data_IF_059180876649
#
_entry.id   IF_059180876649
#
_cell.length_a   1.000
_cell.length_b   1.000
_cell.length_c   1.000
_cell.angle_alpha   90.00
_cell.angle_beta   90.00
_cell.angle_gamma   90.00
#
_symmetry.space_group_name_H-M   'P 1'
#
loop_
_entity.id
_entity.type
_entity.pdbx_description
1 polymer ?
#
# COMPACT_ATOMS: atom_id res chain seq x y z
N UNK A 1 32.58 -14.38 -19.05
CA UNK A 1 31.84 -15.52 -19.37
C UNK A 1 31.24 -15.28 -21.09
N UNK A 2 31.35 -16.59 -21.77
CA UNK A 2 31.25 -16.47 -22.86
C UNK A 2 29.51 -16.57 -23.01
N UNK A 3 28.85 -15.09 -24.33
CA UNK A 3 27.56 -14.73 -24.35
C UNK A 3 26.71 -15.63 -25.00
N UNK A 4 25.78 -16.04 -24.26
CA UNK A 4 24.94 -17.23 -24.68
C UNK A 4 24.49 -16.53 -26.10
N UNK A 5 24.65 -17.57 -27.34
CA UNK A 5 24.17 -17.61 -28.27
C UNK A 5 22.82 -17.54 -28.20
N UNK A 6 22.07 -16.43 -29.24
CA UNK A 6 20.69 -16.51 -28.80
C UNK A 6 19.53 -17.03 -29.81
N UNK A 7 18.62 -17.43 -29.30
CA UNK A 7 17.88 -18.64 -30.01
C UNK A 7 17.65 -18.96 -31.44
N UNK A 8 17.40 -17.57 -32.15
CA UNK A 8 17.43 -17.34 -33.40
C UNK A 8 18.37 -18.34 -34.30
N UNK A 9 19.64 -18.11 -33.86
CA UNK A 9 20.73 -18.74 -34.40
C UNK A 9 21.30 -19.95 -33.86
N UNK A 10 20.52 -20.68 -32.64
CA UNK A 10 20.47 -22.04 -32.76
C UNK A 10 19.82 -22.41 -33.32
N UNK A 11 18.59 -21.79 -33.87
CA UNK A 11 17.45 -22.54 -34.70
C UNK A 11 17.90 -22.63 -35.96
N UNK A 12 18.54 -21.66 -36.70
CA UNK A 12 19.37 -21.54 -37.71
C UNK A 12 20.18 -22.58 -37.77
N UNK A 13 21.39 -22.59 -37.16
CA UNK A 13 22.06 -24.02 -37.36
C UNK A 13 21.31 -25.26 -37.39
N UNK A 14 20.19 -25.38 -36.71
CA UNK A 14 19.51 -26.66 -36.44
C UNK A 14 19.40 -27.06 -38.24
N UNK A 15 18.29 -25.88 -38.47
CA UNK A 15 18.47 -25.60 -40.32
C UNK A 15 19.59 -26.06 -41.06
N UNK A 16 20.38 -25.30 -40.64
CA UNK A 16 21.82 -25.47 -41.55
C UNK A 16 22.53 -27.25 -41.60
N UNK A 17 22.19 -28.02 -40.41
CA UNK A 17 22.36 -29.45 -40.52
C UNK A 17 21.44 -30.43 -41.51
N UNK A 18 19.43 -29.71 -41.45
CA UNK A 18 18.98 -30.72 -42.39
C UNK A 18 19.01 -30.32 -43.36
N UNK A 19 19.63 -29.05 -43.88
CA UNK A 19 20.06 -28.81 -45.48
C UNK A 19 21.32 -29.88 -45.92
N UNK A 20 22.58 -30.36 -44.53
CA UNK A 20 23.34 -31.20 -45.04
C UNK A 20 24.55 -30.41 -44.88
N UNK A 21 24.51 -29.43 -44.39
CA UNK A 21 25.67 -28.34 -44.38
C UNK A 21 26.67 -29.33 -43.26
N UNK A 22 28.26 -29.04 -43.07
CA UNK A 22 28.73 -29.55 -42.21
C UNK A 22 29.47 -28.66 -40.96
N UNK A 23 29.21 -29.54 -39.73
CA UNK A 23 29.61 -28.93 -38.50
C UNK A 23 30.81 -27.79 -38.83
N UNK A 24 31.41 -27.70 -39.19
CA UNK A 24 32.51 -27.22 -39.44
C UNK A 24 31.97 -25.75 -40.05
N UNK A 25 31.62 -25.85 -40.97
CA UNK A 25 30.99 -24.90 -42.21
C UNK A 25 29.77 -23.69 -41.42
N UNK A 26 29.49 -24.44 -40.04
CA UNK A 26 27.87 -23.74 -39.79
C UNK A 26 28.75 -23.27 -38.36
N UNK A 27 29.99 -23.61 -38.43
CA UNK A 27 31.30 -22.87 -36.89
C UNK A 27 31.03 -21.52 -37.58
N UNK A 28 31.40 -21.25 -38.90
CA UNK A 28 31.90 -19.66 -39.15
C UNK A 28 31.09 -18.89 -38.83
N UNK A 29 29.67 -19.11 -38.73
CA UNK A 29 28.49 -18.51 -37.81
C UNK A 29 29.13 -17.40 -36.94
N UNK A 30 30.21 -18.09 -36.34
CA UNK A 30 30.63 -17.54 -35.50
C UNK A 30 30.37 -17.84 -33.67
N UNK A 31 30.18 -19.36 -33.92
CA UNK A 31 30.20 -19.87 -33.01
C UNK A 31 31.04 -21.38 -32.73
N UNK A 32 31.65 -21.73 -31.21
CA UNK A 32 32.64 -23.10 -31.71
C UNK A 32 31.78 -24.17 -32.25
N UNK A 33 33.18 -25.52 -33.16
CA UNK A 33 32.59 -26.62 -33.18
C UNK A 33 31.79 -27.19 -32.45
N UNK A 34 32.26 -27.30 -30.64
CA UNK A 34 31.72 -27.66 -29.97
C UNK A 34 30.26 -27.42 -29.54
N UNK A 35 29.99 -25.87 -29.83
CA UNK A 35 28.63 -25.34 -29.51
C UNK A 35 27.64 -25.78 -30.57
N UNK A 36 28.14 -26.12 -31.67
CA UNK A 36 27.32 -26.74 -32.65
C UNK A 36 26.85 -28.40 -32.61
N UNK A 37 27.73 -28.95 -31.91
CA UNK A 37 27.47 -30.13 -31.84
C UNK A 37 26.31 -30.54 -30.75
N UNK A 38 26.91 -29.46 -29.36
CA UNK A 38 25.84 -29.71 -28.28
C UNK A 38 24.56 -29.08 -28.78
N UNK A 39 24.31 -27.83 -29.36
CA UNK A 39 22.47 -27.73 -30.04
C UNK A 39 22.04 -28.48 -30.89
N UNK A 40 22.62 -29.44 -31.87
CA UNK A 40 21.99 -30.80 -32.62
C UNK A 40 21.81 -31.46 -31.63
N UNK A 41 22.80 -32.06 -30.58
CA UNK A 41 22.79 -33.30 -29.90
C UNK A 41 21.40 -32.97 -29.14
N UNK A 42 21.00 -31.36 -28.10
CA UNK A 42 19.86 -31.19 -27.89
C UNK A 42 18.43 -30.99 -28.66
N UNK A 43 18.72 -30.63 -29.69
CA UNK A 43 17.53 -31.03 -30.70
C UNK A 43 17.19 -32.09 -31.21
N UNK A 44 18.41 -32.99 -31.18
CA UNK A 44 17.89 -34.68 -31.41
C UNK A 44 17.48 -34.92 -30.21
N UNK A 45 17.97 -34.99 -28.68
CA UNK A 45 17.31 -35.63 -27.77
C UNK A 45 15.66 -34.73 -27.47
N UNK A 46 15.74 -33.48 -27.42
CA UNK A 46 14.59 -32.66 -26.83
C UNK A 46 13.77 -31.68 -27.68
N UNK A 47 14.47 -32.10 -29.03
CA UNK A 47 12.80 -31.67 -29.88
C UNK A 47 13.17 -29.68 -29.22
N UNK A 48 14.51 -29.28 -28.82
CA UNK A 48 14.32 -28.12 -28.45
C UNK A 48 15.58 -27.56 -28.69
N UNK A 49 15.93 -26.05 -28.73
CA UNK A 49 17.46 -25.53 -29.28
C UNK A 49 17.84 -24.80 -27.80
N UNK A 50 16.59 -24.31 -27.30
CA UNK A 50 16.89 -24.16 -25.47
C UNK A 50 16.64 -25.51 -24.63
N UNK A 51 17.73 -25.49 -23.66
CA UNK A 51 18.17 -26.46 -22.79
C UNK A 51 16.87 -26.95 -21.73
N UNK A 52 16.09 -27.49 -22.01
CA UNK A 52 14.79 -27.48 -20.90
C UNK A 52 15.04 -27.73 -19.56
N UNK A 53 16.32 -28.09 -19.21
CA UNK A 53 16.77 -28.23 -17.60
C UNK A 53 17.49 -27.24 -17.44
N UNK A 54 17.55 -26.27 -18.10
CA UNK A 54 18.49 -24.92 -17.83
C UNK A 54 17.12 -24.49 -16.13
N UNK A 55 18.70 -24.33 -15.33
CA UNK A 55 18.14 -23.78 -14.15
C UNK A 55 18.09 -22.22 -13.89
N UNK A 56 16.53 -21.73 -13.49
CA UNK A 56 16.98 -20.60 -13.35
C UNK A 56 18.10 -19.97 -12.65
N UNK A 57 19.12 -19.09 -14.08
CA UNK A 57 20.07 -18.15 -13.09
C UNK A 57 19.95 -17.48 -11.61
N UNK A 58 19.85 -17.49 -10.65
CA UNK A 58 19.92 -16.88 -9.41
C UNK A 58 20.41 -16.86 -8.33
N UNK A 59 20.17 -16.12 -7.41
CA UNK A 59 20.27 -16.42 -5.90
C UNK A 59 19.07 -17.26 -5.42
N UNK A 60 19.09 -18.28 -5.07
CA UNK A 60 17.97 -18.82 -4.11
C UNK A 60 17.61 -17.80 -3.65
N UNK A 61 15.81 -17.22 -3.07
CA UNK A 61 15.35 -16.07 -2.66
C UNK A 61 15.41 -16.35 -0.66
N UNK A 62 15.52 -15.62 -0.21
CA UNK A 62 15.73 -15.93 1.39
C UNK A 62 14.44 -16.17 2.09
N UNK A 63 13.49 -16.02 1.55
CA UNK A 63 12.51 -16.01 2.15
C UNK A 63 11.80 -16.84 0.89
N UNK A 64 10.83 -18.14 2.00
CA UNK A 64 10.17 -19.57 1.39
C UNK A 64 8.69 -18.52 1.15
N UNK A 65 7.85 -19.82 0.21
CA UNK A 65 6.68 -18.97 0.14
C UNK A 65 5.70 -19.54 1.62
N UNK A 66 6.38 -19.93 2.34
CA UNK A 66 5.74 -20.24 3.68
C UNK A 66 6.01 -19.14 4.53
N UNK A 67 6.79 -18.59 4.46
CA UNK A 67 6.72 -16.87 5.06
C UNK A 67 6.60 -16.22 4.34
N UNK A 68 5.90 -16.07 2.31
CA UNK A 68 5.36 -14.54 2.56
C UNK A 68 3.76 -15.40 2.95
N UNK A 69 3.18 -16.84 2.81
CA UNK A 69 2.04 -16.64 3.47
C UNK A 69 1.58 -16.39 4.56
N UNK A 70 2.81 -16.25 5.55
CA UNK A 70 2.39 -16.21 6.87
C UNK A 70 2.88 -14.49 6.97
N UNK A 71 3.82 -13.70 6.46
CA UNK A 71 3.42 -11.90 6.18
C UNK A 71 2.22 -11.76 5.70
N UNK A 72 1.49 -12.83 4.39
CA UNK A 72 0.23 -12.01 3.83
C UNK A 72 -1.03 -12.17 5.00
N UNK A 73 -1.19 -12.71 5.66
CA UNK A 73 -2.05 -13.16 6.64
C UNK A 73 -2.27 -12.52 7.87
N UNK A 74 -0.22 -12.15 8.21
CA UNK A 74 -0.50 -11.25 8.95
C UNK A 74 -0.78 -9.33 8.83
N UNK A 75 -0.38 -9.46 7.27
CA UNK A 75 -1.02 -7.83 6.82
C UNK A 75 -2.51 -7.89 7.04
N UNK A 76 -3.74 -8.85 6.29
CA UNK A 76 -4.85 -9.41 6.24
C UNK A 76 -5.45 -8.66 7.50
N UNK A 77 -4.67 -9.67 9.18
CA UNK A 77 -5.12 -9.11 9.99
C UNK A 77 -4.74 -7.60 10.85
N UNK A 78 -3.74 -7.15 10.18
CA UNK A 78 -3.28 -5.89 11.02
C UNK A 78 -2.79 -5.12 9.87
N UNK A 79 -3.54 -4.15 8.52
CA UNK A 79 -2.81 -3.62 7.32
C UNK A 79 -2.72 -2.41 7.99
N UNK A 80 -2.12 -1.93 8.99
CA UNK A 80 -1.45 -0.67 9.43
C UNK A 80 -0.05 -1.18 9.78
N UNK A 81 0.24 -2.74 9.66
CA UNK A 81 1.79 -2.95 10.17
C UNK A 81 2.79 -2.16 9.59
N UNK A 82 3.75 -1.96 9.94
CA UNK A 82 4.68 -1.31 9.31
C UNK A 82 5.99 -2.27 9.14
N UNK A 83 7.44 -1.79 8.54
CA UNK A 83 7.86 -3.09 7.59
C UNK A 83 9.19 -3.76 8.90
N UNK A 84 9.41 -2.72 10.25
CA UNK A 84 9.76 -3.57 11.32
C UNK A 84 9.31 -4.91 11.99
N UNK A 85 7.86 -4.04 12.57
CA UNK A 85 7.05 -4.96 12.99
C UNK A 85 7.01 -6.17 11.94
N UNK A 86 6.85 -6.15 10.60
CA UNK A 86 6.97 -7.10 10.18
C UNK A 86 8.11 -8.13 10.43
N UNK A 87 9.17 -7.61 10.11
CA UNK A 87 10.64 -7.62 10.72
C UNK A 87 10.74 -8.81 12.07
N UNK A 88 10.39 -8.43 12.87
CA UNK A 88 10.24 -8.76 14.14
C UNK A 88 9.21 -10.00 14.16
N UNK A 89 8.60 -9.67 13.60
CA UNK A 89 7.10 -10.78 14.13
C UNK A 89 8.03 -12.46 12.97
N UNK A 90 8.33 -11.55 11.80
CA UNK A 90 9.03 -12.94 11.08
C UNK A 90 10.40 -13.30 11.96
N UNK A 91 11.04 -13.03 12.61
CA UNK A 91 12.27 -13.37 13.30
C UNK A 91 11.61 -14.18 14.53
N UNK A 92 10.43 -13.43 15.27
CA UNK A 92 9.44 -14.27 16.51
C UNK A 92 9.03 -15.91 16.13
N UNK A 93 8.60 -15.61 14.88
CA UNK A 93 7.53 -17.10 14.05
C UNK A 93 8.29 -17.79 13.62
N UNK A 94 9.52 -17.21 13.06
CA UNK A 94 10.18 -18.27 11.84
C UNK A 94 11.49 -18.13 11.76
N UNK A 95 11.47 -17.58 12.72
CA UNK A 95 13.36 -17.22 12.93
C UNK A 95 14.36 -16.70 11.93
N UNK A 96 13.66 -16.14 10.92
CA UNK A 96 13.86 -15.72 9.68
C UNK A 96 14.35 -14.02 10.19
N UNK A 97 15.83 -13.82 9.98
CA UNK A 97 16.27 -12.20 10.02
C UNK A 97 16.73 -12.01 8.63
N UNK A 98 15.67 -10.81 8.01
CA UNK A 98 16.03 -9.99 7.00
C UNK A 98 15.67 -8.72 6.73
N UNK A 99 16.23 -8.01 6.29
CA UNK A 99 16.34 -6.55 6.06
C UNK A 99 14.94 -6.24 5.34
N UNK A 100 14.51 -4.85 6.04
CA UNK A 100 13.45 -4.07 5.84
C UNK A 100 13.22 -4.00 4.32
N UNK A 101 14.36 -4.09 3.42
CA UNK A 101 14.32 -3.45 1.99
C UNK A 101 13.90 -4.91 1.59
N UNK A 102 14.08 -6.10 1.77
CA UNK A 102 14.08 -7.52 1.21
C UNK A 102 12.53 -7.67 1.58
N UNK A 103 11.72 -7.80 2.97
CA UNK A 103 10.64 -7.59 2.79
C UNK A 103 9.72 -6.60 1.89
N UNK A 104 10.05 -5.36 1.80
CA UNK A 104 9.41 -4.77 0.64
C UNK A 104 9.78 -4.98 -0.16
N UNK A 105 11.20 -5.28 -0.92
CA UNK A 105 10.86 -6.43 -2.66
C UNK A 105 10.41 -6.97 -2.78
N UNK A 106 10.21 -8.36 -1.56
CA UNK A 106 9.01 -9.30 -1.55
C UNK A 106 7.99 -9.35 -1.43
N UNK A 107 7.11 -8.38 -0.38
CA UNK A 107 5.54 -7.84 -0.57
C UNK A 107 5.28 -6.98 -2.07
N UNK A 108 6.29 -5.89 -2.57
CA UNK A 108 5.63 -5.48 -4.28
C UNK A 108 5.72 -7.06 -5.34
N UNK A 109 6.81 -7.73 -4.94
CA UNK A 109 6.71 -8.70 -6.10
C UNK A 109 5.22 -9.68 -5.96
N UNK A 110 5.06 -9.75 -4.64
CA UNK A 110 3.39 -10.47 -4.48
C UNK A 110 2.17 -8.96 -4.24
N UNK A 111 2.65 -8.13 -5.35
CA UNK A 111 1.53 -7.27 -5.84
C UNK A 111 1.05 -6.79 -4.17
N UNK A 112 1.75 -6.55 -3.24
CA UNK A 112 1.03 -5.96 -1.98
C UNK A 112 1.94 -4.53 -1.61
N UNK A 113 1.12 -3.52 -1.74
CA UNK A 113 1.78 -2.14 -1.88
C UNK A 113 1.00 -1.29 -1.11
N UNK A 114 1.93 -0.27 0.09
CA UNK A 114 1.61 0.71 0.86
C UNK A 114 0.60 1.89 0.26
N UNK A 115 -0.55 1.72 0.88
CA UNK A 115 -1.45 2.64 0.50
C UNK A 115 -2.73 3.37 1.28
N UNK A 116 -2.44 5.15 1.06
CA UNK A 116 -3.33 5.82 2.45
C UNK A 116 -4.50 5.10 2.44
N UNK A 117 -4.72 5.05 3.47
CA UNK A 117 -6.03 4.71 3.85
C UNK A 117 -6.95 5.75 3.70
N UNK A 118 -8.57 5.28 3.17
CA UNK A 118 -9.49 6.07 3.54
C UNK A 118 -10.18 5.78 4.33
N UNK A 119 -9.93 6.60 4.95
CA UNK A 119 -11.82 6.59 6.23
C UNK A 119 -12.32 7.43 5.93
N UNK A 120 -13.95 7.00 5.34
CA UNK A 120 -14.94 7.44 4.61
C UNK A 120 -15.62 7.47 5.96
N UNK A 121 -16.08 8.89 6.32
CA UNK A 121 -17.29 8.63 7.24
C UNK A 121 -18.47 8.59 7.07
N UNK A 122 -19.07 7.73 8.12
CA UNK A 122 -20.08 6.67 7.53
C UNK A 122 -21.58 7.86 7.36
N UNK A 123 -21.73 8.76 8.02
CA UNK A 123 -23.00 9.38 8.23
C UNK A 123 -22.96 10.92 7.48
N UNK A 124 -21.88 10.77 6.20
CA UNK A 124 -22.51 11.88 5.20
C UNK A 124 -23.74 11.21 4.32
N UNK A 125 -24.63 12.02 3.97
CA UNK A 125 -25.86 12.14 3.84
C UNK A 125 -25.93 13.21 2.61
N UNK A 126 -25.80 13.12 1.30
CA UNK A 126 -25.68 14.01 0.44
C UNK A 126 -26.94 14.74 -0.14
N UNK A 127 -27.71 13.82 0.15
CA UNK A 127 -29.35 14.40 -0.34
C UNK A 127 -29.76 15.79 1.55
N UNK A 128 -29.28 14.95 2.17
CA UNK A 128 -29.73 16.47 3.13
C UNK A 128 -28.91 17.44 2.66
N UNK A 129 -27.54 17.51 2.84
CA UNK A 129 -26.51 18.45 1.70
C UNK A 129 -26.97 19.32 0.94
N UNK A 130 -27.64 18.79 0.34
CA UNK A 130 -28.65 19.33 -1.32
C UNK A 130 -29.43 20.20 -0.66
N UNK A 131 -30.79 19.36 0.09
CA UNK A 131 -32.10 20.07 0.64
C UNK A 131 -31.48 21.56 1.67
N UNK A 132 -30.04 21.63 2.55
CA UNK A 132 -30.00 22.30 3.19
C UNK A 132 -28.93 23.93 2.39
N UNK A 133 -28.50 23.56 1.38
CA UNK A 133 -28.28 24.52 0.38
C UNK A 133 -29.37 24.80 -0.05
N UNK A 134 -29.91 24.40 -0.80
CA UNK A 134 -31.52 24.54 -1.30
C UNK A 134 -32.20 26.33 -0.22
N UNK A 135 -32.53 25.74 1.52
CA UNK A 135 -33.07 26.09 1.81
C UNK A 135 -32.32 27.18 2.63
N UNK A 136 -30.93 27.22 2.53
CA UNK A 136 -30.55 28.33 3.88
C UNK A 136 -28.97 28.92 3.18
N UNK A 137 -28.68 28.40 1.31
CA UNK A 137 -27.64 28.49 0.98
C UNK A 137 -27.38 30.14 0.62
N UNK A 138 -28.28 31.18 0.79
CA UNK A 138 -28.59 32.62 0.39
C UNK A 138 -28.43 33.50 1.92
N UNK A 139 -28.07 32.48 2.64
CA UNK A 139 -27.80 33.25 4.23
C UNK A 139 -26.26 33.55 3.98
N UNK A 140 -25.93 35.27 4.00
CA UNK A 140 -24.72 35.47 3.76
C UNK A 140 -23.87 35.27 5.03
N UNK A 141 -22.69 34.61 4.93
CA UNK A 141 -21.29 33.96 6.06
C UNK A 141 -21.57 34.74 7.31
N UNK A 142 -21.53 36.25 7.13
CA UNK A 142 -21.48 37.09 8.13
C UNK A 142 -22.51 36.95 9.52
N UNK A 143 -23.87 36.75 8.73
CA UNK A 143 -24.99 36.32 10.15
C UNK A 143 -24.76 35.18 10.98
N UNK A 144 -23.89 34.18 10.10
CA UNK A 144 -23.73 32.72 10.76
C UNK A 144 -22.92 32.94 11.15
N UNK A 145 -23.24 32.26 12.89
CA UNK A 145 -21.90 31.54 13.88
C UNK A 145 -22.34 29.96 14.17
N UNK A 146 -20.90 29.54 13.30
CA UNK A 146 -20.93 28.36 13.39
C UNK A 146 -20.34 27.36 14.95
N UNK A 147 -21.19 26.28 15.61
CA UNK A 147 -20.58 26.15 16.67
C UNK A 147 -20.13 24.61 16.27
N UNK A 148 -19.42 24.21 16.80
CA UNK A 148 -18.63 22.24 16.30
C UNK A 148 -17.79 21.81 17.12
N UNK A 149 -18.03 20.46 17.59
CA UNK A 149 -17.16 19.67 18.58
C UNK A 149 -16.13 19.32 18.12
N UNK A 150 -14.47 19.73 18.31
CA UNK A 150 -13.42 19.12 18.04
C UNK A 150 -12.90 18.48 19.07
N UNK A 151 -13.03 17.01 19.22
CA UNK A 151 -12.40 16.18 20.31
C UNK A 151 -10.41 16.29 19.61
N UNK A 152 -9.97 16.74 20.83
CA UNK A 152 -8.50 16.49 20.81
C UNK A 152 -7.87 15.22 21.45
N UNK A 153 -7.84 14.31 20.93
CA UNK A 153 -7.39 12.50 21.91
C UNK A 153 -6.19 12.93 21.81
N UNK A 154 -5.03 12.26 22.40
CA UNK A 154 -3.77 12.21 22.84
C UNK A 154 -3.35 10.63 21.76
N UNK A 155 -3.70 10.97 20.69
CA UNK A 155 -4.13 9.88 19.59
C UNK A 155 -2.89 8.99 19.68
N UNK A 156 -2.85 8.17 20.06
CA UNK A 156 -1.59 7.10 20.05
C UNK A 156 -1.74 6.86 18.04
N UNK A 157 -0.51 7.76 17.71
CA UNK A 157 0.17 7.03 16.01
C UNK A 157 -0.93 6.69 15.08
N UNK A 158 -2.24 7.64 15.02
CA UNK A 158 -2.76 6.82 13.80
C UNK A 158 -2.01 6.77 12.56
N UNK A 159 -1.89 5.13 11.87
CA UNK A 159 -0.47 5.26 11.28
C UNK A 159 -1.98 5.72 9.50
N UNK A 160 -1.28 6.45 8.91
CA UNK A 160 -2.03 7.14 7.55
C UNK A 160 -2.19 5.81 6.45
N UNK A 161 -1.34 4.92 6.61
CA UNK A 161 -0.99 3.62 5.28
C UNK A 161 -1.75 2.45 5.91
N UNK A 162 -1.79 1.67 4.89
CA UNK A 162 -1.99 0.32 5.13
C UNK A 162 -1.82 -0.58 4.00
N UNK A 163 -1.54 -1.38 4.13
CA UNK A 163 -1.00 -2.22 3.00
C UNK A 163 -2.14 -3.05 2.35
N UNK A 164 -2.41 -2.79 1.06
CA UNK A 164 -3.53 -3.72 0.54
C UNK A 164 -2.84 -4.36 -0.92
N UNK A 165 -3.90 -5.66 -1.44
CA UNK A 165 -3.22 -6.00 -2.66
C UNK A 165 -3.50 -5.07 -4.01
N UNK A 166 -2.36 -4.95 -4.77
CA UNK A 166 -2.85 -4.14 -6.18
C UNK A 166 -3.64 -4.22 -6.92
N UNK A 167 -4.33 -2.63 -6.79
CA UNK A 167 -6.15 -2.40 -7.39
C UNK A 167 -6.64 -2.47 -6.02
N UNK A 168 -6.74 -3.12 -5.43
CA UNK A 168 -7.73 -3.00 -3.90
C UNK A 168 -7.78 -1.99 -3.19
N UNK A 169 -8.91 -1.23 -2.77
CA UNK A 169 -8.62 0.00 -2.01
C UNK A 169 -8.07 -0.60 -0.74
N UNK A 170 -6.71 0.35 0.60
CA UNK A 170 -6.66 -0.39 1.66
C UNK A 170 -7.63 0.88 2.95
N UNK A 171 -8.86 -0.65 3.57
CA UNK A 171 -9.55 -0.30 4.28
C UNK A 171 -9.48 -0.57 5.21
N UNK A 172 -9.47 0.08 6.34
CA UNK A 172 -9.32 -0.43 7.58
C UNK A 172 -10.18 0.40 8.48
N UNK A 173 -10.93 -0.78 9.67
CA UNK A 173 -11.60 -0.35 10.12
C UNK A 173 -10.91 -0.34 12.07
N UNK A 174 -10.85 0.39 12.17
CA UNK A 174 -10.08 0.15 14.03
C UNK A 174 -10.83 0.71 15.04
N UNK A 175 -10.84 0.18 16.18
CA UNK A 175 -11.20 0.27 17.75
C UNK A 175 -10.62 1.45 18.19
N UNK A 176 -11.42 2.66 18.29
CA UNK A 176 -10.64 3.78 19.03
C UNK A 176 -10.24 3.52 20.41
N UNK A 177 -9.21 2.87 21.00
CA UNK A 177 -8.99 3.07 22.49
C UNK A 177 -8.25 4.44 23.13
N UNK A 178 -9.18 5.69 23.55
CA UNK A 178 -8.76 6.91 23.87
C UNK A 178 -7.85 6.53 25.26
N UNK A 179 -6.78 7.45 25.57
CA UNK A 179 -6.40 7.85 26.75
C UNK A 179 -7.11 9.21 27.20
N UNK A 180 -6.67 10.09 27.70
CA UNK A 180 -7.79 11.68 28.42
C UNK A 180 -8.17 12.55 27.15
N UNK A 181 -9.12 12.51 26.46
CA UNK A 181 -9.96 13.09 25.54
C UNK A 181 -10.05 14.30 26.61
N UNK A 182 -9.31 15.87 25.36
CA UNK A 182 -10.07 16.70 25.59
C UNK A 182 -11.40 17.72 24.46
N UNK A 183 -12.37 17.92 24.96
CA UNK A 183 -12.94 18.23 23.78
C UNK A 183 -12.88 19.56 23.69
N UNK A 184 -12.97 20.20 22.43
CA UNK A 184 -12.69 21.52 22.16
C UNK A 184 -14.17 22.07 21.50
N UNK A 185 -14.51 23.19 22.15
CA UNK A 185 -16.00 24.32 21.57
C UNK A 185 -15.58 25.08 20.64
N UNK A 186 -15.03 25.71 19.79
CA UNK A 186 -14.90 26.48 19.11
C UNK A 186 -16.42 27.24 18.39
N UNK A 187 -16.68 28.52 18.58
CA UNK A 187 -17.16 29.50 18.31
C UNK A 187 -16.71 30.02 16.93
N UNK A 188 -17.09 30.02 15.99
CA UNK A 188 -16.60 30.39 14.84
C UNK A 188 -17.46 31.25 13.73
N UNK A 189 -17.10 32.51 13.60
CA UNK A 189 -17.62 33.48 12.14
C UNK A 189 -16.97 33.57 11.07
N UNK A 190 -17.19 34.64 10.24
CA UNK A 190 -16.67 34.56 8.74
C UNK A 190 -15.15 35.28 8.82
N UNK A 191 -14.86 35.86 10.06
CA UNK A 191 -13.88 37.02 10.31
C UNK A 191 -13.12 35.92 11.65
N UNK A 192 -13.48 34.71 11.83
CA UNK A 192 -12.11 33.91 12.20
C UNK A 192 -12.94 33.29 13.98
N UNK A 193 -12.20 33.18 14.38
CA UNK A 193 -12.63 32.56 16.09
C UNK A 193 -13.12 33.43 17.03
N UNK A 194 -14.75 33.69 17.58
CA UNK A 194 -15.25 34.39 18.43
C UNK A 194 -15.52 33.99 19.97
N UNK A 195 -15.22 32.25 20.06
CA UNK A 195 -15.26 31.84 21.84
C UNK A 195 -14.37 30.24 21.09
N UNK A 196 -14.23 30.31 22.19
CA UNK A 196 -13.01 29.37 22.07
C UNK A 196 -13.17 28.10 23.83
N UNK A 197 -13.66 27.42 24.37
CA UNK A 197 -13.88 26.77 25.77
C UNK A 197 -12.88 25.04 25.53
N UNK A 198 -11.99 25.16 26.05
CA UNK A 198 -11.33 23.75 25.82
C UNK A 198 -12.04 22.96 27.38
N UNK A 199 -12.58 21.68 27.41
CA UNK A 199 -12.52 20.90 28.46
C UNK A 199 -12.02 19.57 28.44
N UNK A 200 -11.55 18.86 29.52
CA UNK A 200 -11.44 17.81 30.03
C UNK A 200 -12.76 17.03 30.05
N UNK A 201 -12.84 15.87 28.90
CA UNK A 201 -13.80 15.03 28.93
C UNK A 201 -14.66 15.31 28.02
N UNK A 202 -16.12 14.88 28.30
CA UNK A 202 -17.18 15.22 27.14
C UNK A 202 -17.57 15.61 27.05
N UNK A 203 -18.32 16.49 26.40
CA UNK A 203 -19.25 18.15 26.57
C UNK A 203 -21.03 17.05 27.10
N UNK A 204 -21.11 17.85 28.55
CA UNK A 204 -22.43 17.71 28.75
C UNK A 204 -23.80 19.02 28.15
N UNK A 205 -24.80 18.71 28.27
CA UNK A 205 -25.96 20.16 27.55
C UNK A 205 -25.93 21.06 28.00
N UNK A 206 -25.39 20.87 29.56
CA UNK A 206 -25.71 22.06 30.27
C UNK A 206 -23.94 22.64 30.09
N UNK A 207 -23.46 22.11 30.24
CA UNK A 207 -21.81 22.92 29.61
C UNK A 207 -21.99 23.58 28.37
N UNK A 208 -22.56 22.92 27.31
CA UNK A 208 -23.00 23.59 26.34
C UNK A 208 -23.97 25.01 26.30
N UNK A 209 -24.76 24.50 27.05
CA UNK A 209 -25.90 25.60 26.97
C UNK A 209 -25.24 26.95 27.75
N UNK A 210 -24.11 26.73 28.79
CA UNK A 210 -23.37 27.66 29.25
C UNK A 210 -22.37 28.28 28.68
N UNK A 211 -21.94 27.46 27.51
CA UNK A 211 -20.65 27.96 26.72
C UNK A 211 -21.59 28.96 25.49
N UNK A 212 -22.54 28.87 25.23
CA UNK A 212 -23.44 29.43 24.47
C UNK A 212 -24.18 30.65 25.14
N UNK A 213 -24.85 30.68 26.23
CA UNK A 213 -25.21 32.05 27.00
C UNK A 213 -24.13 32.39 27.32
N UNK A 214 -22.72 32.04 27.99
CA UNK A 214 -21.92 33.55 28.39
C UNK A 214 -20.81 33.69 27.70
N UNK A 215 -20.31 32.90 26.59
CA UNK A 215 -19.31 33.14 25.50
C UNK A 215 -20.06 33.69 24.47
N UNK A 216 -21.11 33.18 23.62
CA UNK A 216 -21.46 33.34 22.02
C UNK A 216 -22.38 34.80 22.54
N UNK A 217 -23.06 34.38 22.82
CA UNK A 217 -24.66 35.60 23.02
C UNK A 217 -24.13 36.56 23.70
N UNK A 218 -23.31 36.76 24.47
CA UNK A 218 -22.46 38.00 25.16
C UNK A 218 -21.93 38.68 24.16
N UNK A 219 -20.89 38.00 23.62
CA UNK A 219 -20.25 38.44 22.66
C UNK A 219 -20.99 38.95 21.23
N UNK A 220 -22.16 37.77 21.39
CA UNK A 220 -23.24 38.70 19.64
C UNK A 220 -23.74 39.55 19.98
N UNK A 221 -24.18 40.11 21.48
CA UNK A 221 -24.34 41.63 21.73
C UNK A 221 -23.90 42.83 20.84
N UNK A 222 -24.16 42.93 19.73
CA UNK A 222 -24.17 44.72 19.18
C UNK A 222 -25.24 45.42 20.09
#
# INVERSE_FOLDING_TARGET
MPRRIPDNVREQIVRWDGEGKQAPEIAHAGCSVRTVFNILALHREHDTVANPFARQPGRKRVLDTGDLIYLTSLIDARPKIYLDELQEQLLQARNVDISIATISRSLRNWEITNKTASSSAIERNEELCATWQAEYGDIPAEYCVWLDEASVDNKTYHRKNAWSKMGSAAVCRATFICGTRYSVLPALTSEGIMALNILEGAINKERFIQFVNEQVVRLSNF
#
